data_IF_488630363340
#
_entry.id   IF_488630363340
#
_cell.length_a   1.000
_cell.length_b   1.000
_cell.length_c   1.000
_cell.angle_alpha   90.00
_cell.angle_beta   90.00
_cell.angle_gamma   90.00
#
_symmetry.space_group_name_H-M   'P 1'
#
loop_
_entity.id
_entity.type
_entity.pdbx_description
1 polymer ?
#
# COMPACT_ATOMS: atom_id res chain seq x y z
N UNK A 1 9.23 -26.30 2.05
CA UNK A 1 9.14 -25.12 2.82
C UNK A 1 10.76 -24.73 4.03
N UNK A 2 11.24 -25.35 4.45
CA UNK A 2 12.30 -25.02 5.10
C UNK A 2 13.28 -23.89 4.14
N UNK A 3 13.11 -23.50 2.99
CA UNK A 3 13.70 -22.84 2.12
C UNK A 3 12.95 -21.48 2.18
N UNK A 4 11.45 -21.43 2.04
CA UNK A 4 11.14 -20.57 2.85
C UNK A 4 10.96 -19.10 3.61
N UNK A 5 11.29 -20.47 4.61
CA UNK A 5 11.44 -20.21 6.20
C UNK A 5 13.03 -18.71 5.91
N UNK A 6 13.79 -18.85 5.26
CA UNK A 6 14.91 -18.04 5.29
C UNK A 6 15.01 -17.36 4.27
N UNK A 7 13.94 -16.74 3.58
CA UNK A 7 13.68 -15.81 2.59
C UNK A 7 12.75 -14.70 3.04
N UNK A 8 11.52 -14.86 3.64
CA UNK A 8 10.78 -14.40 4.70
C UNK A 8 10.78 -15.55 6.03
N UNK A 9 11.65 -14.82 7.18
CA UNK A 9 11.56 -15.50 8.34
C UNK A 9 10.30 -14.70 8.61
N UNK A 10 9.16 -15.36 8.29
CA UNK A 10 7.33 -14.33 9.28
C UNK A 10 7.55 -14.81 10.44
N UNK A 11 8.24 -15.73 11.25
CA UNK A 11 8.39 -15.61 12.51
C UNK A 11 9.02 -14.86 13.27
N UNK A 12 10.23 -14.03 12.27
CA UNK A 12 11.33 -13.09 12.96
C UNK A 12 10.79 -11.53 12.27
N UNK A 13 9.96 -11.25 11.46
CA UNK A 13 9.21 -10.34 10.95
C UNK A 13 8.15 -10.15 12.34
N UNK A 14 7.47 -11.10 12.44
CA UNK A 14 6.32 -10.88 13.55
C UNK A 14 7.18 -10.96 14.92
N UNK A 15 8.11 -11.44 15.20
CA UNK A 15 8.84 -11.30 16.51
C UNK A 15 9.32 -10.16 16.42
N UNK A 16 10.37 -9.03 15.40
CA UNK A 16 10.73 -8.12 15.58
C UNK A 16 9.52 -6.53 15.58
N UNK A 17 8.00 -6.87 15.65
CA UNK A 17 7.11 -6.41 15.58
C UNK A 17 6.64 -6.08 16.82
N UNK A 18 6.15 -7.73 17.41
CA UNK A 18 5.93 -8.35 18.90
C UNK A 18 6.97 -7.52 19.62
N UNK A 19 8.43 -7.65 19.41
CA UNK A 19 8.85 -6.74 20.78
C UNK A 19 8.81 -5.53 20.67
N UNK A 20 8.91 -4.78 19.52
CA UNK A 20 8.60 -3.27 19.93
C UNK A 20 6.85 -2.78 20.65
N UNK A 21 6.18 -3.93 20.01
CA UNK A 21 4.73 -3.27 20.75
C UNK A 21 4.53 -4.09 22.35
N UNK A 22 5.49 -5.12 22.50
CA UNK A 22 5.04 -5.51 23.91
C UNK A 22 5.87 -4.22 25.17
N UNK A 23 6.35 -3.18 24.24
CA UNK A 23 7.02 -2.35 24.86
C UNK A 23 5.92 -0.96 25.38
N UNK A 24 4.88 -0.84 24.56
CA UNK A 24 3.92 0.00 24.63
C UNK A 24 2.25 -0.68 25.10
N UNK A 25 2.03 -0.73 25.57
CA UNK A 25 0.49 -1.39 26.09
C UNK A 25 -0.54 -0.91 25.20
N UNK A 26 -0.63 0.76 25.02
CA UNK A 26 -1.31 1.59 24.41
C UNK A 26 -1.45 1.04 22.55
N UNK A 27 -0.42 0.52 21.94
CA UNK A 27 -0.27 0.20 20.79
C UNK A 27 -0.73 -1.13 20.77
N UNK A 28 -0.59 -1.83 21.36
CA UNK A 28 -1.16 -3.33 21.34
C UNK A 28 -2.87 -3.08 21.68
N UNK A 29 -3.43 -2.53 22.74
CA UNK A 29 -4.92 -1.69 22.68
C UNK A 29 -5.17 -1.23 21.39
N UNK A 30 -4.62 -0.37 21.09
CA UNK A 30 -5.51 0.26 19.59
C UNK A 30 -5.00 -1.09 18.79
N UNK A 31 -4.23 -1.93 18.36
CA UNK A 31 -4.43 -2.76 17.52
C UNK A 31 -5.52 -4.07 17.60
N UNK A 32 -5.80 -3.95 19.05
CA UNK A 32 -6.80 -5.40 19.55
C UNK A 32 -8.18 -4.27 19.03
N UNK A 33 -7.91 -2.55 19.43
CA UNK A 33 -9.65 -2.00 19.19
C UNK A 33 -9.84 -2.12 17.28
N UNK A 34 -8.54 -1.74 16.36
CA UNK A 34 -8.91 -2.20 15.04
C UNK A 34 -9.20 -3.17 14.71
N UNK A 35 -9.22 -4.58 15.06
CA UNK A 35 -9.15 -5.47 15.05
C UNK A 35 -11.22 -6.00 14.84
N UNK A 36 -11.04 -5.02 15.91
CA UNK A 36 -12.55 -5.50 16.51
C UNK A 36 -13.77 -4.35 15.65
N UNK A 37 -13.14 -2.88 15.50
CA UNK A 37 -14.09 -1.90 15.05
C UNK A 37 -14.59 -3.05 13.28
N UNK A 38 -14.53 -3.49 12.73
CA UNK A 38 -14.84 -3.88 11.43
C UNK A 38 -16.24 -4.52 11.58
N UNK A 39 -16.20 -5.06 12.48
CA UNK A 39 -17.55 -5.97 12.94
C UNK A 39 -19.02 -5.00 13.65
N UNK A 40 -17.98 -3.42 13.85
CA UNK A 40 -18.77 -2.51 14.46
C UNK A 40 -19.48 -1.70 13.44
N UNK A 41 -18.41 -1.64 12.05
CA UNK A 41 -19.26 -0.82 10.57
C UNK A 41 -19.84 -1.40 10.10
N UNK A 42 -20.35 -0.48 9.22
CA UNK A 42 -21.30 -0.83 8.49
C UNK A 42 -20.70 -0.13 6.56
N UNK A 43 -21.16 -0.96 5.80
CA UNK A 43 -20.30 -0.35 4.37
C UNK A 43 -20.43 0.83 4.12
N UNK A 44 -19.91 1.40 3.29
CA UNK A 44 -19.90 2.72 2.65
C UNK A 44 -20.55 2.48 1.48
N UNK A 45 -21.84 3.52 1.36
CA UNK A 45 -22.74 2.88 -0.10
C UNK A 45 -22.10 3.68 -1.18
N UNK A 46 -21.37 4.00 -1.85
CA UNK A 46 -20.89 4.55 -2.51
C UNK A 46 -19.00 3.61 -2.85
N UNK A 47 -18.73 3.49 -1.98
CA UNK A 47 -17.34 2.52 -2.25
C UNK A 47 -17.34 0.74 -1.72
N UNK A 48 -17.92 1.05 -0.96
CA UNK A 48 -17.21 -0.84 -0.20
C UNK A 48 -18.75 -1.63 -0.58
N UNK A 49 -20.25 -0.90 -0.60
CA UNK A 49 -21.21 -1.33 -0.97
C UNK A 49 -20.48 -1.96 -2.74
N UNK A 50 -20.77 -1.41 -3.37
CA UNK A 50 -20.17 -1.73 -5.41
C UNK A 50 -19.53 -2.59 -5.37
N UNK A 51 -18.14 -3.19 -4.02
CA UNK A 51 -17.49 -4.67 -4.35
C UNK A 51 -18.13 -5.51 -3.50
N UNK A 52 -18.88 -5.50 -2.75
CA UNK A 52 -19.88 -6.06 -2.15
C UNK A 52 -20.93 -6.67 -3.29
N UNK A 53 -21.61 -5.48 -4.45
CA UNK A 53 -22.67 -5.98 -5.18
C UNK A 53 -21.81 -6.40 -6.22
N UNK A 54 -20.66 -6.74 -6.81
CA UNK A 54 -19.78 -7.28 -7.82
C UNK A 54 -19.81 -8.74 -6.96
N UNK A 55 -18.57 -8.88 -6.13
CA UNK A 55 -18.93 -10.27 -5.45
C UNK A 55 -20.26 -11.27 -5.76
N UNK A 56 -21.67 -10.61 -5.43
CA UNK A 56 -22.98 -11.19 -5.08
C UNK A 56 -22.92 -11.53 -6.99
N UNK A 57 -22.73 -10.89 -7.97
CA UNK A 57 -23.27 -10.78 -9.12
C UNK A 57 -22.55 -11.80 -9.77
N UNK A 58 -21.14 -12.19 -9.52
CA UNK A 58 -20.02 -13.49 -10.11
C UNK A 58 -20.43 -14.32 -9.23
N UNK A 59 -20.95 -14.69 -8.02
CA UNK A 59 -21.83 -15.55 -7.61
C UNK A 59 -22.92 -16.03 -8.00
N UNK A 60 -23.89 -15.56 -8.54
CA UNK A 60 -24.98 -15.61 -8.56
C UNK A 60 -25.14 -16.17 -10.49
N UNK A 61 -23.78 -15.69 -11.30
CA UNK A 61 -23.99 -15.81 -12.82
C UNK A 61 -22.65 -16.66 -13.09
N UNK A 62 -21.96 -17.24 -11.78
CA UNK A 62 -20.83 -18.02 -11.72
C UNK A 62 -19.52 -17.91 -12.62
N UNK A 63 -19.78 -16.17 -13.12
CA UNK A 63 -18.80 -15.67 -13.59
C UNK A 63 -17.50 -14.94 -12.94
N UNK A 64 -16.28 -16.24 -13.06
CA UNK A 64 -15.39 -15.49 -11.89
C UNK A 64 -13.92 -14.75 -12.60
N UNK A 65 -14.17 -15.02 -14.28
CA UNK A 65 -12.86 -14.16 -14.93
C UNK A 65 -13.39 -13.14 -15.42
N UNK A 66 -14.83 -13.12 -15.89
CA UNK A 66 -15.50 -11.65 -16.37
C UNK A 66 -16.98 -10.82 -15.46
N UNK A 67 -15.84 -9.97 -14.98
CA UNK A 67 -16.86 -8.87 -14.09
C UNK A 67 -18.02 -8.34 -14.34
N UNK A 68 -18.73 -8.27 -13.89
CA UNK A 68 -20.00 -7.03 -13.93
C UNK A 68 -20.31 -6.52 -12.53
N UNK A 69 -21.08 -5.81 -12.97
CA UNK A 69 -21.72 -4.18 -11.68
C UNK A 69 -23.16 -3.88 -12.67
N UNK A 70 -24.44 -4.29 -11.96
CA UNK A 70 -25.48 -3.66 -12.78
C UNK A 70 -25.79 -4.64 -13.87
N UNK A 71 -25.35 -5.56 -13.99
CA UNK A 71 -25.99 -6.50 -15.49
C UNK A 71 -24.71 -6.11 -16.09
N UNK A 72 -24.00 -4.93 -15.94
CA UNK A 72 -22.97 -4.85 -17.18
C UNK A 72 -21.62 -4.94 -17.20
N UNK A 73 -20.51 -5.17 -18.28
CA UNK A 73 -19.70 -5.46 -17.94
C UNK A 73 -18.79 -4.63 -17.12
N UNK A 74 -18.01 -5.68 -16.45
CA UNK A 74 -16.94 -4.20 -15.78
C UNK A 74 -15.24 -4.56 -16.06
N UNK A 75 -14.72 -4.11 -16.47
CA UNK A 75 -13.60 -4.32 -16.85
C UNK A 75 -12.37 -2.78 -16.46
N UNK A 76 -12.82 -2.45 -15.17
CA UNK A 76 -12.37 -1.71 -14.50
C UNK A 76 -11.06 -1.97 -13.94
N UNK A 77 -11.12 -3.27 -13.07
CA UNK A 77 -9.91 -3.75 -12.53
C UNK A 77 -9.65 -5.60 -12.93
N UNK A 78 -8.46 -6.02 -12.59
CA UNK A 78 -8.53 -7.48 -13.00
C UNK A 78 -8.95 -7.87 -11.81
N UNK A 79 -8.79 -9.44 -11.39
CA UNK A 79 -9.85 -9.97 -10.87
C UNK A 79 -9.74 -10.52 -9.38
N UNK A 80 -8.50 -10.38 -9.00
CA UNK A 80 -7.52 -11.48 -8.14
C UNK A 80 -8.04 -10.62 -6.35
N UNK A 81 -8.68 -9.12 -6.44
CA UNK A 81 -9.23 -8.69 -5.23
C UNK A 81 -10.61 -8.94 -5.22
N UNK A 82 -11.61 -9.41 -6.39
CA UNK A 82 -12.56 -9.84 -5.80
C UNK A 82 -12.46 -11.66 -5.68
N UNK A 83 -11.55 -12.37 -6.37
CA UNK A 83 -11.62 -13.76 -5.69
C UNK A 83 -11.03 -13.77 -4.54
N UNK A 84 -10.60 -13.52 -3.61
CA UNK A 84 -10.21 -12.84 -2.37
C UNK A 84 -11.58 -13.10 -1.66
N UNK A 85 -12.63 -11.73 -1.86
CA UNK A 85 -13.59 -11.40 -1.71
C UNK A 85 -14.21 -12.91 -1.66
N UNK A 86 -14.46 -13.37 -3.18
CA UNK A 86 -15.05 -14.50 -3.02
C UNK A 86 -14.55 -15.96 -2.35
N UNK A 87 -13.36 -16.28 -1.79
CA UNK A 87 -13.51 -17.30 -1.14
C UNK A 87 -13.40 -16.85 0.29
N UNK A 88 -13.76 -15.47 0.70
CA UNK A 88 -14.29 -15.48 1.92
C UNK A 88 -15.61 -15.54 1.83
N UNK A 89 -16.30 -14.69 1.05
CA UNK A 89 -17.88 -15.24 1.08
C UNK A 89 -17.95 -16.63 1.15
N UNK A 90 -17.60 -17.25 0.50
CA UNK A 90 -17.65 -19.14 0.36
C UNK A 90 -17.74 -19.86 1.74
N UNK A 91 -15.97 -19.53 2.26
CA UNK A 91 -15.98 -19.67 3.57
C UNK A 91 -16.84 -19.37 4.80
N UNK A 92 -17.11 -17.82 4.97
CA UNK A 92 -18.07 -17.28 6.07
C UNK A 92 -19.70 -17.06 5.42
N UNK A 93 -19.62 -17.13 4.13
CA UNK A 93 -21.03 -16.38 3.73
C UNK A 93 -21.32 -15.27 3.94
N UNK A 94 -22.85 -14.58 3.33
CA UNK A 94 -22.58 -13.49 3.34
C UNK A 94 -22.84 -12.51 4.20
N UNK A 95 -22.64 -12.77 5.59
CA UNK A 95 -23.20 -12.06 6.94
C UNK A 95 -21.83 -11.70 7.69
N UNK A 96 -20.75 -12.50 7.34
CA UNK A 96 -19.56 -12.39 7.30
C UNK A 96 -18.39 -11.67 6.52
N UNK A 97 -18.81 -11.46 5.57
CA UNK A 97 -18.28 -11.09 4.61
C UNK A 97 -17.55 -9.42 4.43
N UNK A 98 -18.60 -8.40 4.88
CA UNK A 98 -18.16 -7.26 5.09
C UNK A 98 -16.53 -7.14 6.20
N UNK A 99 -17.82 -7.56 7.34
CA UNK A 99 -16.16 -7.20 8.72
C UNK A 99 -14.81 -8.08 8.22
N UNK A 100 -15.12 -9.37 7.86
CA UNK A 100 -14.00 -10.27 7.62
C UNK A 100 -12.92 -9.47 6.33
N UNK A 101 -13.76 -9.29 5.18
CA UNK A 101 -12.53 -8.29 4.34
C UNK A 101 -12.50 -7.51 4.77
N UNK A 102 -12.66 -6.50 5.60
CA UNK A 102 -12.01 -5.35 5.99
C UNK A 102 -10.64 -6.03 7.32
N UNK A 103 -10.95 -7.16 7.69
CA UNK A 103 -9.66 -7.59 8.38
C UNK A 103 -8.63 -8.61 7.45
N UNK A 104 -8.95 -9.47 6.37
CA UNK A 104 -8.02 -9.93 5.43
C UNK A 104 -7.34 -8.85 4.47
N UNK A 105 -7.92 -8.16 4.13
CA UNK A 105 -7.91 -7.42 2.30
C UNK A 105 -7.45 -6.36 3.29
N UNK A 106 -7.56 -5.45 4.50
CA UNK A 106 -6.77 -4.39 4.23
C UNK A 106 -6.52 -4.41 5.75
N UNK A 107 -6.89 -5.08 7.04
CA UNK A 107 -5.90 -5.06 8.62
C UNK A 107 -4.98 -5.61 8.30
N UNK A 108 -5.05 -7.09 8.12
CA UNK A 108 -3.59 -7.53 7.93
C UNK A 108 -2.93 -7.30 7.17
N UNK A 109 -2.87 -6.79 5.75
CA UNK A 109 -1.93 -5.96 4.64
C UNK A 109 -1.55 -5.09 5.27
N UNK A 110 -1.78 -4.36 6.24
CA UNK A 110 -1.64 -3.33 6.97
C UNK A 110 -0.55 -3.60 8.18
N UNK A 111 -0.65 -4.34 8.56
CA UNK A 111 0.42 -5.06 9.52
C UNK A 111 0.87 -5.76 9.25
N UNK A 112 0.95 -6.18 7.98
CA UNK A 112 2.11 -7.10 7.09
C UNK A 112 3.25 -5.79 6.49
N UNK A 113 2.36 -4.52 6.02
CA UNK A 113 3.31 -3.40 5.38
C UNK A 113 4.13 -2.67 6.78
N UNK A 114 3.46 -2.82 7.86
CA UNK A 114 4.41 -2.41 9.31
C UNK A 114 5.09 -3.31 9.35
N UNK A 115 5.45 -4.42 9.46
CA UNK A 115 6.40 -5.62 9.55
C UNK A 115 7.30 -5.54 8.61
N UNK A 116 7.09 -5.83 7.00
CA UNK A 116 8.54 -5.01 5.92
C UNK A 116 8.86 -4.20 6.45
N UNK A 117 8.15 -3.40 6.97
CA UNK A 117 8.87 -1.83 7.03
C UNK A 117 9.84 -1.46 7.95
N UNK A 118 9.45 -2.27 9.11
CA UNK A 118 10.28 -2.61 10.30
C UNK A 118 11.33 -3.36 10.02
N UNK A 119 11.20 -4.27 9.32
CA UNK A 119 12.45 -5.44 8.57
C UNK A 119 13.65 -4.50 7.99
N UNK A 120 13.05 -3.70 6.83
CA UNK A 120 13.35 -2.69 5.91
C UNK A 120 14.42 -2.02 7.08
N UNK A 121 14.08 -1.57 7.88
CA UNK A 121 14.56 -1.13 9.30
C UNK A 121 15.82 -1.61 9.72
N UNK A 122 15.83 -3.20 9.70
CA UNK A 122 17.05 -3.70 10.21
C UNK A 122 18.57 -3.38 9.13
N UNK A 123 18.05 -3.14 8.05
CA UNK A 123 18.89 -2.80 7.10
C UNK A 123 19.58 -1.34 7.22
N UNK A 124 18.81 -0.28 7.40
CA UNK A 124 19.02 0.87 7.13
C UNK A 124 18.94 1.86 8.11
N UNK A 125 18.04 1.42 9.58
CA UNK A 125 18.12 2.60 10.17
C UNK A 125 17.28 1.74 11.69
N UNK A 126 17.77 0.93 12.09
CA UNK A 126 17.63 -0.10 12.96
C UNK A 126 16.69 0.56 14.57
N UNK A 127 17.29 1.43 14.70
CA UNK A 127 17.27 1.83 15.67
C UNK A 127 15.73 2.63 15.96
N UNK A 128 15.31 2.71 13.81
CA UNK A 128 14.59 3.85 14.05
C UNK A 128 12.94 3.23 14.39
N UNK A 129 13.00 1.67 14.89
CA UNK A 129 11.69 0.84 14.21
C UNK A 129 10.92 1.72 15.37
N UNK A 130 10.90 1.90 16.67
CA UNK A 130 9.87 2.19 17.59
C UNK A 130 9.15 3.72 17.34
N UNK A 131 10.33 4.79 16.75
CA UNK A 131 9.76 6.00 16.07
C UNK A 131 8.98 5.60 14.86
N UNK A 132 8.96 4.45 13.80
CA UNK A 132 8.40 4.64 12.94
C UNK A 132 7.08 3.93 12.90
N UNK A 133 6.96 2.99 14.43
CA UNK A 133 5.95 2.56 14.21
C UNK A 133 4.69 3.42 15.12
N UNK A 134 5.35 4.43 16.17
CA UNK A 134 4.98 5.41 16.71
C UNK A 134 3.88 6.48 15.50
N UNK A 135 4.76 6.54 14.18
CA UNK A 135 4.61 7.76 13.50
C UNK A 135 2.94 6.98 12.81
N UNK A 136 3.40 5.87 12.50
CA UNK A 136 2.39 4.89 11.87
C UNK A 136 1.03 4.68 12.73
N UNK A 137 1.03 4.68 13.27
CA UNK A 137 -0.52 4.77 14.41
C UNK A 137 -0.71 5.93 14.44
N UNK A 138 -0.11 7.21 14.52
CA UNK A 138 -0.48 8.35 14.68
C UNK A 138 -0.82 9.09 13.79
N UNK A 139 -0.69 8.65 12.29
CA UNK A 139 -1.52 9.45 11.41
C UNK A 139 -2.86 8.21 11.57
N UNK A 140 -4.35 9.21 11.63
CA UNK A 140 -5.49 8.77 11.47
C UNK A 140 -6.00 8.63 10.05
N UNK A 141 -5.53 8.78 9.32
CA UNK A 141 -6.05 8.73 7.87
C UNK A 141 -5.62 7.37 7.62
N UNK A 142 -3.92 6.89 7.80
CA UNK A 142 -3.58 5.89 7.57
C UNK A 142 -4.34 4.58 8.54
N UNK A 143 -4.35 4.94 9.31
CA UNK A 143 -5.51 3.89 10.48
C UNK A 143 -6.56 3.66 10.46
N UNK A 144 -7.85 4.57 9.44
CA UNK A 144 -8.84 4.66 8.78
C UNK A 144 -8.67 3.65 7.76
N UNK A 145 -7.88 3.94 6.82
CA UNK A 145 -7.67 3.09 5.56
C UNK A 145 -6.98 1.28 6.30
N UNK A 146 -7.03 1.30 7.39
CA UNK A 146 -6.84 -0.12 7.67
C UNK A 146 -7.86 -0.86 7.97
N UNK A 147 -8.85 0.06 7.97
CA UNK A 147 -10.18 -0.75 8.27
C UNK A 147 -11.31 -0.28 7.39
N UNK A 148 -10.26 0.08 6.07
CA UNK A 148 -11.30 0.45 4.76
C UNK A 148 -11.27 -0.49 3.82
N UNK A 149 -12.06 -1.05 3.51
CA UNK A 149 -12.51 -2.08 2.32
C UNK A 149 -12.18 -1.28 0.67
N UNK A 150 -10.76 -1.73 0.27
CA UNK A 150 -10.52 -0.81 -1.20
C UNK A 150 -9.03 -1.55 -1.60
N UNK A 151 -9.16 -2.33 -2.82
CA UNK A 151 -8.02 -2.80 -3.00
C UNK A 151 -6.63 -2.33 -2.52
N UNK A 152 -6.29 -0.96 -2.39
CA UNK A 152 -5.39 0.26 -2.38
C UNK A 152 -4.32 -0.56 -1.50
N UNK A 153 -5.02 -1.08 -0.32
CA UNK A 153 -4.10 -1.67 1.16
C UNK A 153 -3.50 -2.98 0.38
N UNK A 154 -4.24 -3.82 -0.11
CA UNK A 154 -3.33 -5.13 -0.95
C UNK A 154 -2.32 -4.53 -1.80
N UNK A 155 -3.00 -3.89 -2.63
CA UNK A 155 -1.96 -3.47 -3.71
C UNK A 155 -0.22 -2.66 -3.04
N UNK A 156 -0.63 -2.14 -2.07
CA UNK A 156 0.31 -1.15 -1.30
C UNK A 156 1.76 -2.28 -0.25
N UNK A 157 0.37 -3.59 0.18
CA UNK A 157 1.23 -4.76 0.54
C UNK A 157 1.78 -5.34 -0.35
N UNK A 158 1.46 -5.74 -1.20
CA UNK A 158 2.33 -5.84 -2.93
C UNK A 158 3.40 -5.20 -2.89
N UNK A 159 3.52 -4.11 -3.16
CA UNK A 159 4.58 -2.90 -3.20
C UNK A 159 5.16 -2.57 -2.48
N UNK A 160 4.97 -2.73 -1.07
CA UNK A 160 5.96 -3.37 0.69
C UNK A 160 6.67 -4.67 0.11
N UNK A 161 6.19 -5.67 0.01
CA UNK A 161 6.83 -6.61 -0.29
C UNK A 161 7.48 -6.95 -1.04
N UNK A 162 8.05 -6.15 -2.39
CA UNK A 162 8.52 -6.57 -3.86
C UNK A 162 9.62 -5.95 -3.38
N UNK A 163 9.41 -4.35 -2.85
CA UNK A 163 10.82 -3.32 -1.95
C UNK A 163 11.62 -4.10 -0.69
N UNK A 164 10.80 -4.66 -0.26
CA UNK A 164 11.81 -5.53 0.73
C UNK A 164 12.23 -6.62 -0.01
N UNK A 165 11.88 -7.35 -0.45
CA UNK A 165 12.90 -8.24 -1.43
C UNK A 165 13.90 -7.57 -2.20
N UNK A 166 13.42 -6.67 -2.61
CA UNK A 166 14.54 -5.76 -3.21
C UNK A 166 15.83 -5.37 -2.35
N UNK A 167 15.11 -4.93 -1.22
CA UNK A 167 16.37 -4.02 0.16
C UNK A 167 17.08 -5.61 0.51
N UNK A 168 16.58 -6.55 0.78
CA UNK A 168 16.86 -7.91 1.06
C UNK A 168 18.36 -8.44 -0.52
N UNK A 169 17.91 -8.37 -1.40
CA UNK A 169 18.91 -8.35 -2.50
C UNK A 169 19.94 -7.71 -2.39
N UNK A 170 19.67 -6.72 -2.05
CA UNK A 170 20.63 -5.18 -2.19
C UNK A 170 21.67 -5.98 -1.00
N UNK A 171 21.40 -5.66 -0.25
CA UNK A 171 22.26 -6.36 0.74
C UNK A 171 22.81 -8.21 1.10
N UNK A 172 22.21 -8.64 0.18
CA UNK A 172 22.70 -10.25 0.00
C UNK A 172 22.89 -10.56 -1.20
N UNK A 173 23.80 -9.67 -2.03
CA UNK A 173 23.67 -10.28 -3.78
C UNK A 173 24.06 -11.42 -3.80
N UNK A 174 25.26 -11.87 -2.92
CA UNK A 174 25.62 -13.72 -3.20
C UNK A 174 24.73 -14.71 -2.67
N UNK A 175 23.37 -14.10 -2.42
CA UNK A 175 22.18 -15.13 -2.10
C UNK A 175 20.97 -15.12 -2.69
N UNK A 176 21.13 -14.28 -4.40
CA UNK A 176 20.17 -13.74 -4.56
C UNK A 176 20.03 -15.11 -5.90
N UNK A 177 18.87 -15.85 -5.84
CA UNK A 177 18.69 -17.15 -6.87
C UNK A 177 17.10 -17.24 -7.07
N UNK A 178 17.01 -18.19 -8.32
CA UNK A 178 15.50 -17.86 -8.90
C UNK A 178 14.32 -18.23 -8.23
N UNK A 179 14.41 -18.92 -7.29
CA UNK A 179 13.25 -18.91 -6.06
C UNK A 179 13.08 -17.69 -5.71
N UNK A 180 13.62 -16.91 -5.01
CA UNK A 180 13.89 -15.55 -4.53
C UNK A 180 13.08 -14.39 -5.49
N UNK A 181 13.89 -14.50 -6.76
CA UNK A 181 13.22 -13.60 -8.18
C UNK A 181 12.17 -14.22 -8.62
N UNK A 182 11.78 -15.63 -8.25
CA UNK A 182 10.25 -15.96 -8.62
C UNK A 182 9.23 -14.94 -7.74
N UNK A 183 9.70 -15.13 -6.12
CA UNK A 183 8.87 -14.54 -5.41
C UNK A 183 9.07 -12.79 -5.24
N UNK A 184 10.33 -12.41 -5.71
CA UNK A 184 10.06 -10.63 -6.05
C UNK A 184 8.96 -10.60 -7.53
N UNK A 185 9.06 -10.82 -8.94
CA UNK A 185 8.16 -10.84 -9.58
C UNK A 185 6.62 -11.09 -9.21
N UNK A 186 6.42 -12.58 -8.62
CA UNK A 186 4.81 -12.68 -8.40
C UNK A 186 4.43 -11.35 -7.60
N UNK A 187 5.42 -10.51 -6.40
CA UNK A 187 4.83 -9.87 -5.67
C UNK A 187 4.43 -8.32 -6.33
N UNK A 188 5.22 -8.33 -7.65
CA UNK A 188 5.07 -7.17 -8.44
C UNK A 188 3.74 -7.42 -9.61
N UNK A 189 3.63 -8.75 -10.08
CA UNK A 189 2.34 -9.33 -10.56
C UNK A 189 1.28 -9.03 -10.16
N UNK A 190 1.40 -9.41 -8.67
CA UNK A 190 0.23 -9.62 -7.71
C UNK A 190 -0.22 -8.15 -7.57
N UNK A 191 1.13 -7.20 -7.31
CA UNK A 191 0.44 -5.92 -7.30
C UNK A 191 -0.72 -4.62 -8.70
N UNK A 192 -0.01 -5.36 -9.50
CA UNK A 192 -0.67 -5.08 -11.11
C UNK A 192 -1.88 -5.93 -10.92
N UNK A 193 -1.89 -7.03 -10.60
CA UNK A 193 -3.24 -8.15 -10.92
C UNK A 193 -4.38 -7.38 -9.97
N UNK A 194 -4.16 -6.85 -8.34
CA UNK A 194 -4.80 -6.42 -7.67
C UNK A 194 -5.44 -4.92 -8.26
N UNK A 195 -5.06 -4.06 -8.75
CA UNK A 195 -5.51 -2.90 -8.73
C UNK A 195 -4.84 -2.00 -10.17
N UNK A 196 -4.01 -2.62 -11.34
CA UNK A 196 -3.83 -2.25 -11.96
C UNK A 196 -1.87 -1.79 -12.33
N UNK A 197 -1.85 -0.94 -13.29
CA UNK A 197 -0.43 -0.43 -13.71
C UNK A 197 0.71 0.14 -12.18
N UNK A 198 -0.14 0.99 -11.46
CA UNK A 198 0.84 1.27 -11.04
C UNK A 198 0.87 0.54 -9.61
N UNK A 199 0.80 -1.04 -9.46
CA UNK A 199 1.38 -1.84 -8.66
C UNK A 199 2.50 -2.50 -9.34
N UNK A 200 3.14 -2.26 -10.29
CA UNK A 200 4.20 -2.43 -11.02
C UNK A 200 4.98 -1.24 -11.33
N UNK A 201 4.53 -0.38 -11.61
CA UNK A 201 4.98 1.03 -11.86
C UNK A 201 6.10 1.45 -11.08
N UNK A 202 5.27 2.12 -9.80
CA UNK A 202 5.65 1.90 -8.27
C UNK A 202 7.14 1.61 -8.19
N UNK A 203 6.93 0.13 -7.55
CA UNK A 203 7.83 -0.45 -7.19
C UNK A 203 9.69 -0.19 -8.40
N UNK A 204 8.81 -0.23 -9.42
CA UNK A 204 10.19 -0.19 -10.34
C UNK A 204 10.43 0.91 -10.13
N UNK A 205 9.95 2.04 -10.42
CA UNK A 205 10.29 3.48 -10.27
C UNK A 205 11.34 3.45 -9.31
N UNK A 206 10.94 3.47 -7.91
CA UNK A 206 11.77 3.29 -6.64
C UNK A 206 12.86 2.79 -6.88
N UNK A 207 12.74 1.60 -7.25
CA UNK A 207 13.77 0.22 -7.17
C UNK A 207 15.13 1.34 -8.10
N UNK A 208 14.62 1.83 -9.33
CA UNK A 208 15.29 2.35 -10.53
C UNK A 208 16.17 3.93 -9.70
N UNK A 209 15.21 4.82 -9.19
CA UNK A 209 15.84 5.63 -9.08
C UNK A 209 16.95 6.12 -7.58
N UNK A 210 15.98 4.75 -6.96
CA UNK A 210 17.45 4.12 -5.81
C UNK A 210 18.70 3.80 -6.02
N UNK A 211 18.99 2.74 -7.09
CA UNK A 211 20.24 2.61 -7.55
C UNK A 211 20.96 3.38 -8.69
N UNK A 212 20.20 4.32 -8.93
CA UNK A 212 20.48 5.96 -9.80
C UNK A 212 21.30 6.37 -9.16
N UNK A 213 20.79 6.62 -7.84
CA UNK A 213 21.50 7.73 -6.27
C UNK A 213 22.66 6.71 -6.28
N UNK A 214 22.11 5.42 -5.30
CA UNK A 214 24.02 4.67 -5.47
C UNK A 214 24.79 4.75 -6.81
N UNK A 215 24.39 5.27 -8.17
CA UNK A 215 25.19 5.10 -9.06
C UNK A 215 25.45 3.59 -9.37
N UNK A 216 24.45 2.98 -8.65
CA UNK A 216 24.33 1.20 -8.78
C UNK A 216 23.63 0.78 -9.94
N UNK A 217 23.17 1.24 -10.83
CA UNK A 217 22.53 0.81 -12.08
C UNK A 217 22.76 -1.10 -12.45
N UNK A 218 23.97 -0.99 -12.80
CA UNK A 218 24.48 -2.62 -13.23
C UNK A 218 23.29 -3.28 -12.26
N UNK A 219 23.16 -3.40 -10.73
CA UNK A 219 22.12 -4.03 -9.95
C UNK A 219 21.55 -4.67 -10.77
N UNK A 220 20.18 -3.90 -11.77
CA UNK A 220 19.06 -4.45 -12.39
C UNK A 220 19.66 -5.70 -12.80
N UNK A 221 20.97 -5.75 -13.45
CA UNK A 221 21.21 -7.15 -14.36
C UNK A 221 21.04 -8.22 -13.45
N UNK A 222 21.57 -7.97 -12.02
CA UNK A 222 21.60 -9.02 -10.62
C UNK A 222 19.94 -9.57 -10.29
N UNK A 223 18.86 -8.59 -10.86
CA UNK A 223 17.72 -9.02 -10.60
C UNK A 223 16.95 -9.89 -11.98
N UNK A 224 17.98 -10.29 -12.91
CA UNK A 224 17.54 -10.81 -13.97
C UNK A 224 16.28 -9.85 -14.67
N UNK A 225 16.36 -8.65 -15.04
CA UNK A 225 14.94 -7.90 -15.22
C UNK A 225 14.09 -8.19 -16.39
N UNK A 226 15.02 -9.11 -17.27
CA UNK A 226 14.57 -9.85 -18.74
C UNK A 226 13.45 -10.75 -18.44
N UNK A 227 14.00 -11.72 -17.43
CA UNK A 227 13.41 -12.47 -17.20
C UNK A 227 11.97 -12.20 -16.30
N UNK A 228 12.09 -11.43 -15.25
CA UNK A 228 11.34 -10.44 -14.85
C UNK A 228 9.91 -10.19 -15.66
N UNK A 229 10.14 -9.14 -16.84
CA UNK A 229 9.70 -8.73 -18.07
C UNK A 229 8.56 -9.74 -18.64
N UNK A 230 9.81 -11.31 -18.66
CA UNK A 230 9.05 -12.44 -19.47
C UNK A 230 7.76 -13.24 -18.33
N UNK A 231 7.80 -12.86 -17.48
CA UNK A 231 7.07 -13.98 -15.98
C UNK A 231 5.98 -12.94 -15.91
N UNK A 232 6.07 -11.51 -16.27
CA UNK A 232 4.90 -10.46 -16.13
C UNK A 232 4.04 -10.66 -17.24
N UNK A 233 4.45 -10.80 -18.66
CA UNK A 233 4.03 -10.83 -20.10
C UNK A 233 3.32 -12.32 -20.19
N UNK A 234 4.23 -13.49 -19.24
CA UNK A 234 3.50 -15.05 -19.55
C UNK A 234 2.14 -14.61 -18.56
N UNK A 235 2.29 -14.36 -17.53
CA UNK A 235 1.02 -14.65 -16.48
C UNK A 235 0.12 -13.88 -16.95
N UNK A 236 0.27 -12.60 -17.48
CA UNK A 236 -0.88 -11.66 -18.42
C UNK A 236 -1.63 -12.58 -19.42
N UNK A 237 -0.52 -12.77 -20.23
CA UNK A 237 -1.35 -13.61 -21.43
C UNK A 237 -2.01 -14.98 -21.41
N UNK A 238 -1.29 -15.43 -20.04
CA UNK A 238 -2.20 -16.58 -19.59
C UNK A 238 -3.74 -16.48 -19.38
N UNK A 239 -3.78 -15.11 -18.51
CA UNK A 239 -5.40 -14.53 -18.04
C UNK A 239 -5.80 -14.04 -19.18
N UNK A 240 -5.03 -13.06 -20.33
CA UNK A 240 -6.32 -12.75 -21.50
C UNK A 240 -6.54 -14.17 -22.09
N UNK A 241 -5.96 -14.96 -22.18
CA UNK A 241 -6.37 -16.44 -23.30
C UNK A 241 -7.32 -16.90 -22.45
N UNK A 242 -7.43 -16.92 -21.00
CA UNK A 242 -8.66 -17.50 -20.65
C UNK A 242 -10.24 -16.32 -20.44
N UNK A 243 -9.35 -15.71 -20.38
CA UNK A 243 -10.70 -14.46 -20.36
C UNK A 243 -11.28 -15.08 -21.82
N UNK A 244 -10.44 -15.12 -22.97
CA UNK A 244 -11.46 -14.87 -24.69
C UNK A 244 -12.31 -15.99 -24.48
N UNK A 245 -11.85 -17.46 -24.00
CA UNK A 245 -12.93 -18.32 -24.20
C UNK A 245 -14.22 -18.06 -23.18
N UNK A 246 -14.09 -16.88 -22.34
CA UNK A 246 -15.35 -16.84 -21.49
C UNK A 246 -16.19 -16.33 -22.25
N UNK A 247 -17.59 -16.60 -21.81
CA UNK A 247 -18.95 -15.80 -22.27
C UNK A 247 -18.52 -13.90 -21.97
N UNK A 248 -18.62 -13.90 -23.38
CA UNK A 248 -18.55 -11.92 -23.29
C UNK A 248 -17.24 -11.66 -23.34
N UNK A 249 -15.81 -12.60 -23.13
CA UNK A 249 -14.68 -12.22 -22.96
C UNK A 249 -13.72 -11.57 -23.87
N UNK A 250 -14.41 -11.65 -24.92
CA UNK A 250 -14.01 -10.55 -26.58
C UNK A 250 -14.23 -9.26 -26.33
N UNK A 251 -15.47 -9.15 -25.83
CA UNK A 251 -15.76 -7.83 -25.69
C UNK A 251 -15.27 -6.91 -24.13
N UNK A 252 -15.22 -8.19 -23.29
CA UNK A 252 -14.61 -7.31 -21.92
C UNK A 252 -13.26 -6.95 -22.32
N UNK A 253 -12.46 -7.73 -22.97
CA UNK A 253 -10.83 -7.84 -23.43
C UNK A 253 -10.67 -6.37 -23.98
N UNK A 254 -11.96 -6.10 -25.10
CA UNK A 254 -11.35 -4.72 -26.10
C UNK A 254 -12.02 -3.74 -25.15
N UNK A 255 -13.03 -3.22 -24.42
CA UNK A 255 -13.20 -2.66 -22.94
C UNK A 255 -12.06 -2.04 -22.30
N UNK A 256 -11.17 -3.27 -21.89
CA UNK A 256 -10.12 -3.62 -21.00
C UNK A 256 -8.85 -2.76 -21.25
N UNK A 257 -8.69 -3.10 -22.80
CA UNK A 257 -7.65 -2.59 -23.15
C UNK A 257 -7.92 -0.80 -23.72
N UNK A 258 -9.27 -1.06 -24.44
CA UNK A 258 -9.70 0.07 -25.02
C UNK A 258 -9.89 1.02 -24.13
N UNK A 259 -10.94 1.45 -23.46
CA UNK A 259 -11.23 2.16 -22.37
C UNK A 259 -10.76 2.32 -21.20
N UNK A 260 -10.16 0.98 -20.68
CA UNK A 260 -9.58 1.11 -19.44
C UNK A 260 -8.41 1.33 -19.16
N UNK A 261 -7.33 1.12 -20.49
CA UNK A 261 -5.55 1.40 -20.02
C UNK A 261 -5.30 2.28 -21.41
N UNK A 262 -5.92 2.42 -22.86
CA UNK A 262 -5.13 3.64 -23.70
C UNK A 262 -6.17 5.33 -23.24
N UNK A 263 -7.45 5.04 -23.19
CA UNK A 263 -8.42 5.92 -22.47
C UNK A 263 -8.22 6.57 -21.58
N UNK A 264 -7.76 5.68 -20.27
CA UNK A 264 -7.34 6.35 -18.88
C UNK A 264 -5.97 7.27 -19.32
N UNK A 265 -4.75 6.64 -19.85
CA UNK A 265 -3.85 7.38 -20.08
C UNK A 265 -3.88 8.58 -20.89
N UNK A 266 -4.59 8.84 -21.46
CA UNK A 266 -5.03 10.37 -22.02
C UNK A 266 -6.31 11.20 -21.74
N UNK A 267 -7.08 10.48 -20.74
CA UNK A 267 -8.65 11.30 -20.35
C UNK A 267 -8.89 10.35 -19.39
N UNK A 268 -8.84 10.90 -17.43
CA UNK A 268 -9.53 10.52 -16.86
C UNK A 268 -10.86 11.34 -16.94
N UNK A 269 -11.73 10.42 -17.14
CA UNK A 269 -12.84 10.43 -17.61
C UNK A 269 -13.70 10.71 -15.66
N UNK A 270 -13.46 10.73 -14.89
CA UNK A 270 -13.77 10.86 -13.37
C UNK A 270 -12.36 10.99 -12.52
N UNK A 271 -13.05 11.88 -11.41
CA UNK A 271 -11.58 11.91 -10.55
C UNK A 271 -10.41 13.06 -11.02
N UNK A 272 -10.96 14.11 -12.28
CA UNK A 272 -9.71 14.69 -12.94
C UNK A 272 -9.72 15.83 -11.70
N UNK A 273 -7.80 16.10 -11.39
CA UNK A 273 -7.90 16.95 -10.33
C UNK A 273 -6.49 17.68 -10.75
N UNK A 274 -6.11 19.02 -10.18
CA UNK A 274 -4.92 19.92 -10.84
C UNK A 274 -3.79 19.04 -10.35
N UNK A 275 -2.75 18.96 -10.53
CA UNK A 275 -1.66 18.64 -10.54
C UNK A 275 -0.89 18.68 -8.86
N UNK A 276 -1.44 19.99 -8.38
CA UNK A 276 -1.15 20.27 -7.07
C UNK A 276 -2.19 19.73 -5.74
N UNK A 277 -3.40 18.97 -6.65
CA UNK A 277 -4.08 18.46 -5.51
C UNK A 277 -3.56 17.49 -4.40
N UNK A 278 -2.39 17.19 -4.26
CA UNK A 278 -2.11 16.32 -3.23
C UNK A 278 -1.29 16.90 -1.89
N UNK A 279 -1.41 18.21 -2.62
CA UNK A 279 -0.62 19.24 -1.69
C UNK A 279 -1.17 19.63 -0.98
N UNK A 280 -2.25 19.79 -1.39
CA UNK A 280 -3.93 20.89 -0.71
C UNK A 280 -4.51 19.69 0.73
N UNK A 281 -4.42 18.17 0.17
CA UNK A 281 -4.85 17.42 1.00
C UNK A 281 -4.05 16.97 1.86
N UNK A 282 -2.88 16.73 1.45
CA UNK A 282 -1.31 16.55 2.55
C UNK A 282 -1.87 16.87 3.91
N UNK A 283 -1.71 18.56 4.26
CA UNK A 283 -1.59 18.44 5.53
C UNK A 283 -3.31 17.65 6.77
N UNK A 284 -3.66 17.18 6.30
CA UNK A 284 -5.22 16.35 6.33
C UNK A 284 -4.68 14.75 6.63
N UNK A 285 -4.62 14.27 5.19
CA UNK A 285 -4.41 12.64 4.89
C UNK A 285 -3.08 12.47 5.34
N UNK A 286 -2.43 13.14 5.69
CA UNK A 286 -0.78 12.89 6.32
C UNK A 286 -0.53 14.15 7.66
N UNK A 287 -1.62 13.92 8.54
CA UNK A 287 -1.73 14.56 9.75
C UNK A 287 -1.00 13.40 10.82
N UNK A 288 -0.07 13.84 11.76
CA UNK A 288 0.74 15.42 11.86
C UNK A 288 1.85 15.37 11.24
N UNK A 289 2.63 14.94 10.64
CA UNK A 289 3.27 14.86 9.72
C UNK A 289 3.77 15.67 8.28
N UNK A 290 2.53 16.13 7.84
CA UNK A 290 2.57 16.44 6.75
C UNK A 290 3.70 17.90 6.57
N UNK A 291 3.64 18.84 7.66
CA UNK A 291 4.46 19.79 7.51
C UNK A 291 6.20 19.35 7.16
N UNK A 292 6.14 18.35 7.91
CA UNK A 292 7.98 17.43 7.91
C UNK A 292 8.21 16.97 6.59
N UNK A 293 7.14 16.00 6.11
CA UNK A 293 7.41 15.51 4.65
C UNK A 293 7.24 16.93 3.45
N UNK A 294 6.21 17.90 3.39
CA UNK A 294 6.61 18.78 2.26
C UNK A 294 7.82 19.73 2.77
N UNK A 295 8.23 20.11 3.73
CA UNK A 295 9.92 20.37 3.83
C UNK A 295 10.78 19.53 3.47
N UNK A 296 10.93 18.18 3.89
CA UNK A 296 11.72 17.74 3.01
C UNK A 296 11.42 17.27 1.96
N UNK A 297 10.44 16.87 1.05
CA UNK A 297 10.16 17.25 -0.12
C UNK A 297 10.93 18.38 -0.75
N UNK A 298 10.67 19.50 -0.47
CA UNK A 298 11.35 20.90 -0.88
C UNK A 298 13.00 20.71 -0.92
N UNK A 299 13.35 20.58 0.43
CA UNK A 299 14.80 20.49 0.91
C UNK A 299 15.49 19.23 0.07
N UNK A 300 14.85 17.92 -0.43
CA UNK A 300 15.87 17.35 -1.03
C UNK A 300 15.90 17.57 -2.36
N UNK A 301 14.61 17.75 -3.35
CA UNK A 301 14.37 18.46 -4.23
C UNK A 301 15.31 19.62 -4.47
N UNK A 302 15.54 20.25 -3.39
CA UNK A 302 16.36 21.54 -3.94
C UNK A 302 17.71 21.23 -4.08
N UNK A 303 18.08 20.58 -2.85
CA UNK A 303 19.59 19.97 -2.74
C UNK A 303 19.91 18.60 -3.28
N UNK A 304 19.82 17.98 -4.45
CA UNK A 304 19.34 17.14 -5.48
C UNK A 304 21.23 16.68 -5.95
N UNK A 305 21.82 17.96 -6.08
CA UNK A 305 22.86 17.82 -6.69
C UNK A 305 23.87 17.18 -5.61
N UNK A 306 23.55 17.44 -4.64
CA UNK A 306 24.14 16.68 -3.14
C UNK A 306 24.48 15.72 -3.04
N UNK A 307 23.40 14.82 -3.84
CA UNK A 307 22.82 13.36 -3.54
C UNK A 307 23.87 11.72 -3.05
N UNK A 308 25.06 12.65 -3.44
CA UNK A 308 26.19 11.91 -3.11
C UNK A 308 26.29 11.97 -1.62
N UNK A 309 26.19 12.70 -0.80
CA UNK A 309 26.32 13.04 0.46
C UNK A 309 25.44 12.51 1.43
N UNK A 310 24.30 12.25 0.50
CA UNK A 310 22.93 11.41 1.65
C UNK A 310 23.57 10.38 2.12
N UNK A 311 22.91 9.85 2.99
CA UNK A 311 22.85 8.26 3.68
C UNK A 311 22.01 7.44 2.83
N UNK A 312 22.39 6.07 2.92
CA UNK A 312 21.30 5.26 1.96
C UNK A 312 19.46 4.93 2.27
N UNK A 313 19.70 5.73 3.56
CA UNK A 313 18.50 5.60 4.02
C UNK A 313 18.08 6.64 3.68
N UNK A 314 18.64 8.16 3.60
CA UNK A 314 17.89 9.59 2.94
C UNK A 314 17.37 8.70 1.58
N UNK A 315 18.83 8.15 0.54
CA UNK A 315 18.03 8.10 -0.82
C UNK A 315 17.31 6.77 -0.71
N UNK A 316 16.47 6.17 0.26
CA UNK A 316 15.93 5.10 0.09
C UNK A 316 14.43 5.63 0.38
N UNK A 317 14.32 6.62 1.44
CA UNK A 317 13.59 7.50 1.74
C UNK A 317 13.19 8.40 0.42
N UNK A 318 14.21 8.91 -0.25
CA UNK A 318 13.66 10.17 -0.87
C UNK A 318 13.17 9.17 -2.04
N UNK A 319 13.44 7.79 -2.73
CA UNK A 319 12.93 6.57 -3.90
C UNK A 319 11.92 6.72 -3.64
N UNK A 320 11.33 6.14 -2.39
CA UNK A 320 9.95 5.88 -1.86
C UNK A 320 8.99 6.89 -1.74
N UNK A 321 9.38 8.06 -1.47
CA UNK A 321 8.23 8.90 -1.46
C UNK A 321 8.43 10.17 -2.67
N UNK A 322 9.24 10.89 -2.90
CA UNK A 322 9.47 11.74 -3.92
C UNK A 322 9.29 11.78 -5.35
N UNK A 323 9.94 11.08 -6.06
CA UNK A 323 9.52 10.68 -7.43
C UNK A 323 8.01 9.94 -7.55
N UNK A 324 7.69 9.11 -6.83
CA UNK A 324 6.04 8.43 -6.99
C UNK A 324 4.99 9.70 -6.62
N UNK A 325 5.48 10.46 -5.46
CA UNK A 325 4.51 11.60 -5.57
C UNK A 325 4.00 12.60 -6.96
N UNK A 326 5.32 12.79 -7.32
CA UNK A 326 5.55 13.57 -8.35
C UNK A 326 4.65 13.11 -9.95
N UNK A 327 5.00 11.67 -9.74
CA UNK A 327 4.37 10.71 -11.09
C UNK A 327 2.97 10.72 -10.78
N UNK A 328 2.31 10.62 -8.99
CA UNK A 328 0.70 10.64 -9.15
C UNK A 328 0.34 11.86 -9.35
N UNK A 329 1.44 13.31 -9.25
CA UNK A 329 0.88 14.23 -9.34
C UNK A 329 0.63 14.73 -10.70
N UNK A 330 1.33 13.86 -11.84
CA UNK A 330 1.05 14.36 -13.09
C UNK A 330 -0.03 13.74 -13.61
N UNK A 331 -0.58 12.50 -13.35
CA UNK A 331 -1.46 11.75 -13.84
C UNK A 331 -2.75 12.30 -13.41
N UNK A 332 -3.94 12.77 -14.08
CA UNK A 332 -4.91 13.61 -14.31
C UNK A 332 -6.04 13.21 -13.38
N UNK A 333 -6.15 12.11 -12.97
CA UNK A 333 -6.96 10.92 -11.82
C UNK A 333 -6.59 10.86 -10.45
N UNK A 334 -7.22 11.41 -9.87
CA UNK A 334 -6.70 11.53 -8.16
C UNK A 334 -7.54 11.43 -7.60
N UNK A 335 -7.40 10.56 -6.57
CA UNK A 335 -7.94 10.25 -5.35
C UNK A 335 -7.01 10.40 -3.83
N UNK A 336 -6.88 11.01 -2.81
CA UNK A 336 -6.08 10.68 -1.78
C UNK A 336 -5.54 9.51 -1.32
N UNK A 337 -6.48 8.51 -1.23
CA UNK A 337 -6.04 6.71 -0.94
C UNK A 337 -4.84 6.87 -2.14
N UNK A 338 -4.70 7.23 -3.71
CA UNK A 338 -3.39 6.28 -3.63
C UNK A 338 -2.25 7.20 -3.51
N UNK A 339 -2.25 7.84 -2.66
CA UNK A 339 -0.74 8.13 -2.08
C UNK A 339 -0.56 7.16 -1.25
N UNK A 340 -1.21 5.94 -0.79
CA UNK A 340 -1.44 5.05 0.26
C UNK A 340 -0.08 4.24 0.41
N UNK A 341 0.76 3.63 -0.97
CA UNK A 341 1.98 3.02 -1.54
C UNK A 341 2.99 3.80 -1.07
N UNK A 342 2.54 5.31 -0.77
CA UNK A 342 3.61 6.01 -0.81
C UNK A 342 4.24 6.76 0.94
N UNK A 343 3.14 6.26 1.60
CA UNK A 343 3.01 6.34 3.15
C UNK A 343 4.32 6.11 3.80
N UNK A 344 4.74 4.53 3.81
CA UNK A 344 6.34 4.18 4.08
C UNK A 344 7.28 4.95 4.00
N UNK A 345 7.46 5.29 2.39
CA UNK A 345 8.92 6.09 2.26
C UNK A 345 8.64 7.85 2.54
N UNK A 346 6.82 8.45 2.75
CA UNK A 346 6.72 9.35 3.45
C UNK A 346 7.30 9.85 5.08
N UNK A 347 6.80 8.78 5.39
CA UNK A 347 7.05 8.14 7.17
C UNK A 347 8.56 8.08 7.17
N UNK A 348 9.34 7.58 6.80
CA UNK A 348 10.81 7.69 6.47
C UNK A 348 11.28 8.60 6.18
N UNK A 349 11.00 9.79 5.03
CA UNK A 349 11.16 11.32 5.01
C UNK A 349 11.27 12.32 6.00
N UNK A 350 9.87 12.05 6.59
CA UNK A 350 9.54 12.42 7.89
C UNK A 350 10.06 12.14 9.40
N UNK A 351 10.72 11.35 9.25
CA UNK A 351 11.41 11.20 10.17
C UNK A 351 13.04 11.53 10.31
N UNK A 352 13.54 11.45 9.33
CA UNK A 352 14.76 12.05 8.60
C UNK A 352 15.16 13.66 8.69
N UNK A 353 13.51 14.48 8.79
CA UNK A 353 13.47 15.68 8.41
C UNK A 353 13.52 16.01 10.27
N UNK A 354 12.92 15.36 10.73
CA UNK A 354 12.21 15.97 11.99
C UNK A 354 13.56 15.67 12.78
N UNK A 355 14.55 14.52 12.96
CA UNK A 355 15.41 14.05 13.62
C UNK A 355 16.68 15.22 13.13
N UNK A 356 16.52 15.80 12.00
CA UNK A 356 17.42 17.12 12.14
C UNK A 356 17.04 18.27 12.46
N UNK A 357 15.47 18.48 12.53
CA UNK A 357 15.17 19.56 13.23
C UNK A 357 15.05 19.69 14.55
N UNK A 358 14.67 18.69 15.20
CA UNK A 358 14.87 18.72 17.15
C UNK A 358 16.06 18.68 17.34
N UNK A 359 17.20 18.57 16.68
CA UNK A 359 18.44 19.47 17.11
C UNK A 359 18.87 20.82 17.59
N UNK A 360 17.55 21.46 16.62
CA UNK A 360 17.61 23.01 16.52
C UNK A 360 16.16 23.42 17.48
N UNK A 361 14.87 22.37 17.57
CA UNK A 361 13.97 23.41 17.79
C UNK A 361 13.14 21.91 19.13
N UNK A 362 13.77 21.87 20.15
CA UNK A 362 13.44 20.74 21.40
C UNK A 362 12.15 20.96 21.94
N UNK A 363 11.23 21.77 21.27
CA UNK A 363 10.00 22.02 21.53
C UNK A 363 9.17 20.88 20.88
N UNK A 364 9.51 20.74 19.67
CA UNK A 364 8.88 19.95 18.83
C UNK A 364 8.77 18.57 19.42
N UNK A 365 9.37 18.22 20.22
CA UNK A 365 9.24 16.97 21.09
C UNK A 365 8.16 16.98 22.00
N UNK A 366 8.22 18.08 22.42
CA UNK A 366 6.56 18.34 23.64
C UNK A 366 5.18 17.93 22.60
N UNK A 367 5.15 19.13 21.36
CA UNK A 367 4.52 19.14 21.02
C UNK A 367 3.91 17.77 20.09
N UNK A 368 4.84 16.82 19.55
CA UNK A 368 4.81 15.58 19.04
C UNK A 368 4.03 14.71 20.03
N UNK A 369 4.91 14.41 21.56
CA UNK A 369 4.15 13.39 22.22
C UNK A 369 2.63 14.17 22.89
N UNK A 370 2.19 15.61 22.76
CA UNK A 370 0.84 15.66 23.21
C UNK A 370 -0.36 15.31 21.65
N UNK A 371 0.09 15.51 20.74
CA UNK A 371 -0.36 15.23 19.20
C UNK A 371 -0.79 13.59 19.87
N UNK A 372 0.83 12.52 19.58
CA UNK A 372 0.11 11.34 19.88
C UNK A 372 -0.73 11.23 20.87
N UNK A 373 -0.64 11.26 21.89
CA UNK A 373 -1.36 11.39 23.51
C UNK A 373 -2.83 11.52 22.79
N UNK A 374 -3.68 12.52 21.89
CA UNK A 374 -4.82 12.90 21.86
C UNK A 374 -5.18 12.42 20.63
N UNK A 375 -4.75 11.72 19.71
CA UNK A 375 -4.95 10.90 18.65
C UNK A 375 -5.82 9.67 18.87
N UNK A 376 -4.41 8.74 20.00
CA UNK A 376 -4.60 7.75 20.72
C UNK A 376 -6.09 7.90 22.00
N UNK A 377 -6.22 8.91 22.46
CA UNK A 377 -7.34 9.08 23.32
C UNK A 377 -8.40 8.60 22.33
N UNK A 378 -8.22 9.85 20.71
CA UNK A 378 -9.42 9.60 19.95
C UNK A 378 -10.08 7.94 19.79
N UNK A 379 -8.81 7.73 19.06
CA UNK A 379 -9.11 6.36 18.92
C UNK A 379 -10.03 5.26 19.72
N UNK A 380 -9.79 5.23 20.99
CA UNK A 380 -11.11 5.07 21.86
C UNK A 380 -12.42 5.34 21.54
N UNK A 381 -12.40 6.16 21.29
CA UNK A 381 -13.86 6.83 20.81
C UNK A 381 -14.26 6.53 19.84
N UNK A 382 -14.13 5.96 18.64
CA UNK A 382 -14.19 5.81 17.68
C UNK A 382 -15.36 4.52 17.67
N UNK A 383 -15.57 3.63 18.60
CA UNK A 383 -16.70 2.51 18.92
C UNK A 383 -17.89 3.01 18.93
N UNK A 384 -17.60 4.01 20.12
CA UNK A 384 -19.08 4.75 20.40
C UNK A 384 -19.40 5.75 18.85
N UNK A 385 -18.89 6.06 18.52
CA UNK A 385 -18.73 7.40 17.54
C UNK A 385 -19.54 6.15 16.44
N UNK A 386 -19.18 5.81 16.43
CA UNK A 386 -19.66 4.09 15.52
C UNK A 386 -20.63 3.98 15.55
N UNK A 387 -21.27 3.47 16.83
CA UNK A 387 -22.61 3.25 17.20
C UNK A 387 -23.68 4.11 16.91
N UNK A 388 -23.35 5.30 17.41
CA UNK A 388 -23.81 6.77 17.26
C UNK A 388 -24.33 6.90 16.11
N UNK A 389 -23.36 6.51 14.97
CA UNK A 389 -23.53 6.82 13.31
C UNK A 389 -24.35 5.84 12.54
N UNK A 390 -24.16 4.71 13.24
CA UNK A 390 -25.37 3.23 13.12
C UNK A 390 -26.49 3.56 12.99
N UNK A 391 -26.74 4.32 14.46
CA UNK A 391 -28.38 3.78 14.98
C UNK A 391 -28.70 5.55 14.57
N UNK A 392 -28.20 6.47 13.89
CA UNK A 392 -28.84 7.63 13.28
C UNK A 392 -28.90 7.98 12.28
N UNK A 393 -27.80 7.14 11.15
CA UNK A 393 -27.63 7.45 9.55
C UNK A 393 -28.00 6.63 9.10
N UNK A 394 -28.19 5.22 9.47
CA UNK A 394 -28.34 4.02 8.72
C UNK A 394 -29.57 3.73 8.76
N UNK A 395 -30.29 3.80 10.13
CA UNK A 395 -31.92 3.65 9.96
C UNK A 395 -32.70 4.28 8.84
#
# INVERSE_FOLDING_TARGET
MKKLENVLNITRLVKNMLQVLKKNRILIAILVLFLILPFLRVPDLRNEMKYLDIVQEIVDKKSYWVLYYHKELYPDKPPLYFWLLIIIYKIFGKDLLFPLSLIFLSYLPFLSILSLACWQLNYLKKEWKDKFLSYSFTIPYLMGLSIFLRMDMLMAFFITLSLSLFIYFYFNRNKINNIKLFFLYSSIFLGIFTKGALGGILPILIIYVFLYLESDLKFFNNLHWKKGILFLVFFFSIWLIILYFQPNGTEYIKLLLGKQTIGRAYKSYSHARPFYYYFIYLPLTFFPYGFFYVYGFFKYLINLERRKTWTLFEKWAFSWSIPPFILLSIISGKLQIYLLPLYIGMIFLSLIVKDKLIKKYEFLVSVEKNIQKYVYILYFFLPVGLLIYNKYFIQ
#
